data_IF_298967865930
#
_entry.id   IF_298967865930
#
_cell.length_a   1.000
_cell.length_b   1.000
_cell.length_c   1.000
_cell.angle_alpha   90.00
_cell.angle_beta   90.00
_cell.angle_gamma   90.00
#
_symmetry.space_group_name_H-M   'P 1'
#
loop_
_entity.id
_entity.type
_entity.pdbx_description
1 polymer ?
#
# COMPACT_ATOMS: atom_id res chain seq x y z
N UNK A 1 -23.42 -29.00 -2.94
CA UNK A 1 -22.77 -29.60 -3.04
C UNK A 1 -21.99 -30.42 -3.88
N UNK A 2 -20.46 -29.52 -4.46
CA UNK A 2 -19.48 -30.39 -5.43
C UNK A 2 -18.42 -30.04 -4.95
N UNK A 3 -17.84 -31.20 -4.89
CA UNK A 3 -16.39 -31.76 -3.96
C UNK A 3 -15.32 -30.55 -4.85
N UNK A 4 -14.57 -30.34 -3.77
CA UNK A 4 -13.15 -29.22 -4.01
C UNK A 4 -11.79 -30.62 -4.41
N UNK A 5 -11.74 -30.06 -6.10
CA UNK A 5 -10.21 -30.97 -5.93
C UNK A 5 -8.94 -30.21 -5.56
N UNK A 6 -8.14 -30.93 -4.70
CA UNK A 6 -6.89 -30.50 -4.25
C UNK A 6 -5.79 -29.97 -4.84
N UNK A 7 -4.84 -28.17 -4.60
CA UNK A 7 -4.18 -28.00 -5.33
C UNK A 7 -2.93 -28.33 -5.03
N UNK A 8 -1.77 -28.90 -5.67
CA UNK A 8 -0.77 -29.14 -5.33
C UNK A 8 0.37 -28.03 -4.80
N UNK A 9 1.27 -28.76 -3.96
CA UNK A 9 2.16 -27.56 -3.55
C UNK A 9 3.15 -27.12 -4.64
N UNK A 10 3.38 -25.84 -4.31
CA UNK A 10 4.68 -25.21 -5.48
C UNK A 10 5.94 -25.71 -4.88
N UNK A 11 6.80 -26.80 -5.36
CA UNK A 11 8.57 -27.02 -5.31
C UNK A 11 9.22 -25.53 -6.04
N UNK A 12 10.00 -24.75 -5.08
CA UNK A 12 10.74 -24.07 -5.87
C UNK A 12 12.55 -24.47 -6.34
N UNK A 13 12.89 -24.06 -7.86
CA UNK A 13 13.99 -25.27 -7.96
C UNK A 13 15.00 -24.13 -6.62
N UNK A 14 16.15 -25.12 -6.59
CA UNK A 14 17.17 -25.00 -5.60
C UNK A 14 18.14 -24.61 -6.38
N UNK A 15 18.74 -23.40 -6.82
CA UNK A 15 20.01 -23.14 -7.54
C UNK A 15 21.23 -23.87 -6.51
N UNK A 16 22.46 -24.01 -7.20
CA UNK A 16 23.57 -24.54 -6.75
C UNK A 16 23.86 -25.98 -6.67
N UNK A 17 24.97 -26.35 -7.28
CA UNK A 17 26.28 -25.87 -7.66
C UNK A 17 26.63 -26.67 -8.98
N UNK A 18 26.78 -26.07 -10.35
CA UNK A 18 27.63 -26.81 -11.24
C UNK A 18 29.09 -26.63 -10.99
N UNK A 19 29.92 -27.23 -10.92
CA UNK A 19 31.58 -27.13 -10.47
C UNK A 19 31.44 -26.74 -12.34
N UNK A 20 32.43 -25.71 -12.19
CA UNK A 20 33.16 -25.85 -13.65
C UNK A 20 34.50 -26.21 -13.26
N UNK A 21 34.58 -27.80 -14.21
CA UNK A 21 35.75 -27.99 -14.75
C UNK A 21 36.25 -27.52 -15.66
N UNK A 22 37.29 -26.92 -16.36
CA UNK A 22 37.82 -26.78 -17.32
C UNK A 22 38.52 -27.88 -18.00
N UNK A 23 38.00 -28.10 -19.22
CA UNK A 23 38.49 -29.16 -20.45
C UNK A 23 39.56 -28.65 -21.17
N UNK A 24 41.08 -27.99 -20.29
CA UNK A 24 41.95 -27.81 -21.10
C UNK A 24 43.10 -28.77 -20.63
N UNK A 25 42.97 -30.00 -20.51
CA UNK A 25 44.12 -30.64 -20.57
C UNK A 25 44.50 -32.21 -20.69
N UNK A 26 44.26 -32.44 -22.12
CA UNK A 26 44.95 -33.28 -22.73
C UNK A 26 46.33 -33.75 -23.05
N UNK A 27 47.21 -33.65 -22.08
CA UNK A 27 48.74 -34.30 -22.82
C UNK A 27 49.03 -35.30 -23.52
N UNK A 28 49.26 -34.88 -24.37
CA UNK A 28 49.56 -36.10 -25.18
C UNK A 28 50.05 -37.74 -24.60
N UNK A 29 49.59 -38.48 -24.62
CA UNK A 29 50.13 -39.52 -24.67
C UNK A 29 50.23 -40.15 -25.76
N UNK A 30 51.15 -40.14 -26.85
CA UNK A 30 51.52 -41.03 -28.06
C UNK A 30 51.88 -42.64 -27.52
N UNK A 31 50.40 -42.98 -27.71
CA UNK A 31 50.91 -45.21 -28.38
C UNK A 31 51.03 -45.62 -29.52
N UNK A 32 52.31 -45.73 -29.59
CA UNK A 32 52.13 -46.09 -31.27
C UNK A 32 51.98 -47.34 -31.48
N UNK A 33 50.95 -48.41 -32.34
CA UNK A 33 50.87 -49.41 -32.73
C UNK A 33 49.89 -49.62 -34.20
N UNK A 34 50.74 -49.52 -34.92
CA UNK A 34 50.26 -49.68 -36.40
C UNK A 34 49.48 -51.48 -36.50
N UNK A 35 48.58 -51.15 -37.10
CA UNK A 35 47.95 -52.56 -37.65
C UNK A 35 46.66 -52.54 -38.16
N UNK A 36 46.46 -52.80 -39.39
CA UNK A 36 45.64 -52.68 -40.15
C UNK A 36 43.99 -52.32 -40.57
N UNK A 37 43.77 -51.66 -41.47
CA UNK A 37 42.97 -51.79 -42.27
C UNK A 37 41.87 -50.30 -42.27
N UNK A 38 41.77 -49.57 -42.73
CA UNK A 38 40.83 -49.01 -43.53
C UNK A 38 39.89 -47.92 -42.41
N UNK A 39 39.86 -46.86 -42.33
CA UNK A 39 39.58 -45.31 -41.82
C UNK A 39 38.00 -45.24 -43.09
N UNK A 40 37.16 -46.07 -42.68
CA UNK A 40 35.56 -46.41 -43.28
C UNK A 40 35.13 -44.68 -42.17
N UNK A 41 35.15 -43.27 -42.63
CA UNK A 41 34.61 -42.71 -42.12
C UNK A 41 33.02 -42.72 -41.84
N UNK A 42 32.28 -43.53 -40.85
CA UNK A 42 31.14 -43.41 -40.15
C UNK A 42 30.74 -41.91 -40.01
N UNK A 43 30.79 -41.35 -40.59
CA UNK A 43 29.74 -39.70 -40.39
C UNK A 43 28.43 -40.41 -39.28
N UNK A 44 29.07 -40.31 -38.14
CA UNK A 44 28.32 -40.03 -36.60
C UNK A 44 27.08 -39.15 -37.47
N UNK A 45 25.79 -39.46 -37.52
CA UNK A 45 24.64 -38.66 -37.48
C UNK A 45 24.23 -38.39 -36.30
N UNK A 46 24.38 -37.17 -35.06
CA UNK A 46 24.90 -37.38 -33.82
C UNK A 46 24.16 -35.70 -34.32
N UNK A 47 23.39 -35.61 -33.42
CA UNK A 47 22.58 -33.57 -33.34
C UNK A 47 21.83 -32.87 -34.36
N UNK A 48 20.67 -33.43 -34.87
CA UNK A 48 20.08 -32.89 -35.71
C UNK A 48 18.57 -32.46 -35.05
N UNK A 49 18.56 -33.25 -33.73
CA UNK A 49 17.08 -33.22 -32.95
C UNK A 49 16.95 -31.94 -31.65
N UNK A 50 18.16 -30.87 -31.48
CA UNK A 50 18.31 -30.20 -30.43
C UNK A 50 17.65 -28.81 -31.07
N UNK A 51 17.59 -28.69 -32.19
CA UNK A 51 17.23 -27.57 -32.25
C UNK A 51 15.58 -27.24 -33.24
N UNK A 52 15.44 -28.08 -33.05
CA UNK A 52 13.72 -27.81 -33.14
C UNK A 52 12.76 -27.79 -31.78
N UNK A 53 13.29 -28.32 -31.14
CA UNK A 53 12.63 -28.42 -29.39
C UNK A 53 12.85 -27.43 -28.53
N UNK A 54 13.77 -26.59 -28.76
CA UNK A 54 14.25 -25.24 -28.43
C UNK A 54 13.82 -24.08 -28.60
N UNK A 55 13.40 -24.18 -30.58
CA UNK A 55 12.98 -22.84 -30.85
C UNK A 55 11.08 -23.05 -31.20
N UNK A 56 10.99 -24.25 -30.92
CA UNK A 56 9.18 -24.84 -30.33
C UNK A 56 8.27 -24.14 -29.22
N UNK A 57 9.61 -24.64 -27.65
CA UNK A 57 9.57 -23.66 -26.43
C UNK A 57 9.52 -22.52 -26.52
N UNK A 58 10.37 -21.87 -27.00
CA UNK A 58 10.51 -20.32 -26.91
C UNK A 58 9.44 -19.69 -27.79
N UNK A 59 9.02 -19.97 -28.98
CA UNK A 59 7.72 -19.64 -29.61
C UNK A 59 6.58 -19.42 -28.44
N UNK A 60 6.48 -20.65 -27.60
CA UNK A 60 5.37 -21.22 -26.82
C UNK A 60 5.57 -19.77 -25.71
N UNK A 61 7.26 -19.85 -25.10
CA UNK A 61 7.24 -19.03 -24.01
C UNK A 61 6.17 -17.57 -24.13
N UNK A 62 7.11 -17.01 -25.64
CA UNK A 62 7.16 -16.07 -26.02
C UNK A 62 5.35 -15.51 -26.13
N UNK A 63 4.74 -16.37 -26.73
CA UNK A 63 3.09 -15.91 -26.79
C UNK A 63 2.84 -16.07 -25.55
N UNK A 64 2.87 -16.99 -24.54
CA UNK A 64 2.76 -16.88 -23.25
C UNK A 64 2.78 -16.00 -22.29
N UNK A 65 3.68 -14.66 -22.65
CA UNK A 65 4.09 -13.91 -22.13
C UNK A 65 3.54 -12.43 -22.48
N UNK A 66 3.25 -12.45 -24.08
CA UNK A 66 2.90 -11.26 -24.13
C UNK A 66 1.09 -11.51 -24.13
N UNK A 67 0.19 -12.80 -24.01
CA UNK A 67 -1.10 -12.99 -23.46
C UNK A 67 -1.14 -12.32 -21.78
N UNK A 68 -0.12 -13.39 -21.20
CA UNK A 68 0.05 -12.42 -19.45
C UNK A 68 0.05 -11.35 -19.59
N UNK A 69 0.66 -10.35 -20.87
CA UNK A 69 0.26 -8.82 -20.85
C UNK A 69 -0.55 -7.92 -21.01
N UNK A 70 -1.20 -8.66 -22.26
CA UNK A 70 -2.64 -8.54 -22.49
C UNK A 70 -4.06 -8.78 -21.57
N UNK A 71 -3.84 -9.94 -20.91
CA UNK A 71 -4.51 -10.22 -19.86
C UNK A 71 -4.44 -9.18 -18.70
N UNK A 72 -2.88 -8.73 -18.62
CA UNK A 72 -2.42 -7.57 -17.64
C UNK A 72 -3.19 -6.47 -17.63
N UNK A 73 -3.56 -5.82 -18.80
CA UNK A 73 -4.00 -5.03 -19.47
C UNK A 73 -5.30 -4.91 -19.83
N UNK A 74 -5.90 -5.94 -19.71
CA UNK A 74 -7.42 -5.90 -19.82
C UNK A 74 -8.17 -5.82 -18.45
N UNK A 75 -7.41 -6.85 -17.32
CA UNK A 75 -7.57 -7.02 -15.78
C UNK A 75 -7.30 -5.50 -15.68
N UNK A 76 -6.28 -4.59 -16.06
CA UNK A 76 -6.13 -3.49 -15.72
C UNK A 76 -7.37 -2.31 -15.67
N UNK A 77 -7.29 -2.53 -17.19
CA UNK A 77 -8.89 -1.59 -17.58
C UNK A 77 -10.44 -1.90 -16.84
N UNK A 78 -10.18 -3.10 -16.97
CA UNK A 78 -11.23 -3.89 -16.14
C UNK A 78 -11.86 -2.89 -14.47
N UNK A 79 -10.33 -3.09 -13.97
CA UNK A 79 -10.38 -2.27 -12.85
C UNK A 79 -10.80 -0.91 -12.61
N UNK A 80 -10.41 -0.18 -13.76
CA UNK A 80 -10.43 1.01 -13.35
C UNK A 80 -12.12 1.36 -14.69
N UNK A 81 -11.93 0.30 -15.46
CA UNK A 81 -13.45 0.76 -15.38
C UNK A 81 -14.85 0.55 -13.96
N UNK A 82 -14.81 -0.47 -12.76
CA UNK A 82 -15.37 -0.76 -12.16
C UNK A 82 -15.13 0.72 -11.39
N UNK A 83 -13.93 1.31 -10.83
CA UNK A 83 -13.97 1.83 -10.14
C UNK A 83 -14.65 3.47 -10.62
N UNK A 84 -14.35 3.93 -12.07
CA UNK A 84 -15.23 4.43 -12.86
C UNK A 84 -16.94 4.57 -12.54
N UNK A 85 -17.39 3.34 -12.62
CA UNK A 85 -18.82 2.94 -12.69
C UNK A 85 -18.86 3.06 -11.08
N UNK A 86 -18.29 2.77 -10.09
CA UNK A 86 -18.42 2.29 -8.64
C UNK A 86 -18.87 4.07 -8.06
N UNK A 87 -17.43 5.02 -9.13
CA UNK A 87 -17.44 6.09 -8.55
C UNK A 87 -18.73 6.96 -8.99
N UNK A 88 -19.03 6.89 -10.14
CA UNK A 88 -20.47 7.80 -10.88
C UNK A 88 -21.78 7.22 -9.85
N UNK A 89 -21.96 5.74 -9.16
CA UNK A 89 -22.65 5.66 -8.60
C UNK A 89 -22.77 6.39 -7.04
N UNK A 90 -21.65 6.43 -6.59
CA UNK A 90 -21.40 6.86 -5.41
C UNK A 90 -21.69 8.51 -5.54
N UNK A 91 -20.98 9.40 -6.56
CA UNK A 91 -21.82 10.69 -6.51
C UNK A 91 -23.24 10.70 -6.99
N UNK A 92 -23.87 9.99 -7.92
CA UNK A 92 -24.77 9.47 -8.15
C UNK A 92 -25.83 9.44 -6.07
N UNK A 93 -25.60 8.63 -5.28
CA UNK A 93 -26.80 8.61 -4.45
C UNK A 93 -25.95 9.74 -3.54
N UNK A 94 -24.52 10.62 -3.51
CA UNK A 94 -24.37 11.51 -2.45
C UNK A 94 -25.37 12.90 -3.34
N UNK A 95 -25.37 13.03 -4.69
CA UNK A 95 -26.29 13.83 -5.20
C UNK A 95 -28.00 13.90 -4.37
N UNK A 96 -28.36 12.55 -4.57
CA UNK A 96 -29.72 12.29 -3.66
C UNK A 96 -29.81 12.34 -2.15
N UNK A 97 -28.79 12.21 -1.83
CA UNK A 97 -28.88 12.27 -0.24
C UNK A 97 -29.09 13.95 -0.04
N UNK A 98 -27.97 14.43 -0.72
CA UNK A 98 -28.34 16.13 -0.37
C UNK A 98 -28.91 17.20 -0.90
N UNK A 99 -30.09 15.96 -1.68
CA UNK A 99 -31.17 16.44 -2.23
C UNK A 99 -32.77 16.19 -1.30
N UNK A 100 -32.39 14.67 -0.53
CA UNK A 100 -33.16 14.36 0.51
C UNK A 100 -32.89 15.54 1.89
N UNK A 101 -31.69 15.77 2.31
CA UNK A 101 -31.55 16.63 3.52
C UNK A 101 -31.81 17.85 3.53
N UNK A 102 -31.86 18.16 1.97
CA UNK A 102 -32.59 19.92 1.63
C UNK A 102 -34.15 19.98 1.95
N UNK A 103 -34.75 18.40 1.18
CA UNK A 103 -36.04 18.27 1.64
C UNK A 103 -36.66 18.47 3.01
N UNK A 104 -35.80 17.41 3.66
CA UNK A 104 -36.08 17.51 5.19
C UNK A 104 -36.19 18.55 6.32
N UNK A 105 -34.69 19.38 5.57
CA UNK A 105 -34.86 20.67 6.07
C UNK A 105 -35.90 21.67 5.96
N UNK A 106 -36.04 21.79 4.47
CA UNK A 106 -37.64 22.62 4.02
C UNK A 106 -38.36 22.40 4.98
N UNK A 107 -38.94 20.82 5.02
CA UNK A 107 -40.16 19.93 5.70
C UNK A 107 -39.91 20.67 7.50
N UNK A 108 -38.79 20.63 8.15
CA UNK A 108 -38.60 20.86 9.23
C UNK A 108 -39.18 22.45 9.79
N UNK A 109 -38.62 23.28 8.39
CA UNK A 109 -39.08 24.76 8.25
C UNK A 109 -40.14 25.11 9.00
N UNK A 110 -41.30 24.47 7.76
CA UNK A 110 -42.64 23.97 7.40
C UNK A 110 -43.11 24.17 9.21
N UNK A 111 -42.46 22.86 9.68
CA UNK A 111 -43.34 22.51 11.28
C UNK A 111 -43.36 23.53 12.24
N UNK A 112 -41.72 24.22 12.34
CA UNK A 112 -41.33 25.08 13.02
C UNK A 112 -42.14 26.68 13.02
N UNK A 113 -42.37 27.15 11.36
CA UNK A 113 -42.94 28.14 11.32
C UNK A 113 -44.72 27.87 11.63
N UNK A 114 -45.01 26.64 11.39
CA UNK A 114 -46.24 26.21 11.93
C UNK A 114 -46.74 26.30 13.41
N UNK A 115 -46.43 25.47 14.11
CA UNK A 115 -46.31 25.41 15.78
C UNK A 115 -45.86 26.83 16.22
N UNK A 116 -44.95 27.79 15.93
CA UNK A 116 -44.86 29.01 16.48
C UNK A 116 -46.05 29.93 16.00
N UNK A 117 -46.54 29.93 14.89
CA UNK A 117 -48.37 30.59 13.95
C UNK A 117 -49.19 30.02 15.34
N UNK A 118 -49.34 28.55 15.37
CA UNK A 118 -50.67 27.97 16.27
C UNK A 118 -50.11 28.59 17.65
N UNK A 119 -48.85 28.70 18.49
CA UNK A 119 -48.71 28.92 19.43
C UNK A 119 -48.88 30.77 19.52
N UNK A 120 -48.68 31.55 18.26
CA UNK A 120 -49.23 32.46 18.49
C UNK A 120 -51.06 33.38 18.67
N UNK A 121 -52.28 31.95 18.29
CA UNK A 121 -53.00 32.25 17.66
C UNK A 121 -54.11 32.49 18.95
N UNK A 122 -53.52 31.77 20.25
CA UNK A 122 -54.09 31.59 21.34
C UNK A 122 -53.95 32.65 22.28
N UNK A 123 -54.74 33.39 22.68
CA UNK A 123 -54.78 34.60 23.18
C UNK A 123 -55.28 34.23 24.67
N UNK A 124 -55.21 34.07 25.83
CA UNK A 124 -55.11 33.78 27.00
C UNK A 124 -53.65 33.43 28.17
N UNK A 125 -54.56 33.83 29.36
CA UNK A 125 -53.37 34.22 30.37
C UNK A 125 -52.77 32.88 30.43
N UNK A 126 -51.33 32.49 31.01
CA UNK A 126 -50.78 31.38 31.45
C UNK A 126 -51.55 30.82 32.70
N UNK A 127 -51.77 29.53 33.07
CA UNK A 127 -50.92 28.70 33.97
C UNK A 127 -49.56 27.80 33.58
N UNK A 128 -48.65 28.23 34.67
CA UNK A 128 -47.44 27.43 34.45
C UNK A 128 -47.72 26.07 34.64
N UNK A 129 -46.99 25.59 33.56
CA UNK A 129 -47.05 23.48 33.72
C UNK A 129 -45.54 23.76 33.05
N UNK A 130 -44.82 23.37 33.38
CA UNK A 130 -42.79 23.65 32.88
C UNK A 130 -43.11 22.37 32.18
N UNK A 131 -42.88 23.15 30.79
CA UNK A 131 -42.65 22.46 29.37
C UNK A 131 -41.34 22.98 29.01
N UNK A 132 -40.30 22.71 29.70
CA UNK A 132 -38.43 23.31 29.36
C UNK A 132 -38.48 24.45 28.86
N UNK A 133 -38.12 25.36 29.44
CA UNK A 133 -37.31 26.11 29.69
C UNK A 133 -35.67 25.81 28.95
N UNK A 134 -36.18 25.47 27.60
CA UNK A 134 -34.91 25.58 26.92
C UNK A 134 -34.33 26.91 26.40
N UNK A 135 -33.86 27.49 27.56
CA UNK A 135 -33.12 29.01 27.51
C UNK A 135 -32.53 28.19 26.34
N UNK A 136 -31.60 29.13 25.23
CA UNK A 136 -30.63 28.87 24.50
C UNK A 136 -29.10 28.80 25.25
N UNK A 137 -29.10 27.20 25.74
CA UNK A 137 -28.07 27.01 26.12
C UNK A 137 -27.05 26.70 24.80
N UNK A 138 -26.48 27.90 24.70
CA UNK A 138 -25.21 27.95 23.57
C UNK A 138 -25.18 26.71 23.21
N UNK A 139 -25.81 26.23 22.31
CA UNK A 139 -25.45 25.33 21.15
C UNK A 139 -24.65 26.17 20.12
N UNK A 140 -23.63 26.23 20.74
CA UNK A 140 -22.44 26.41 19.67
C UNK A 140 -22.51 26.84 18.22
N UNK A 141 -22.22 28.21 18.29
CA UNK A 141 -22.43 28.98 17.18
C UNK A 141 -21.24 29.34 16.49
N UNK A 142 -20.58 27.80 15.78
CA UNK A 142 -19.86 27.79 15.13
C UNK A 142 -19.79 28.79 13.80
N UNK A 143 -19.76 29.62 13.64
CA UNK A 143 -18.93 30.96 12.62
C UNK A 143 -18.45 29.61 12.31
N UNK A 144 -18.57 29.38 10.87
CA UNK A 144 -17.60 28.92 10.11
C UNK A 144 -16.48 30.11 9.54
N UNK A 145 -15.74 30.41 10.81
CA UNK A 145 -14.44 30.88 10.35
C UNK A 145 -13.56 30.43 9.73
N UNK A 146 -13.61 30.43 8.59
CA UNK A 146 -12.71 30.21 7.35
C UNK A 146 -11.20 30.83 7.54
N UNK A 147 -11.00 30.79 8.82
CA UNK A 147 -9.06 31.19 9.32
C UNK A 147 -8.69 30.64 10.47
N UNK A 148 -8.49 29.74 10.79
CA UNK A 148 -8.07 28.67 11.81
C UNK A 148 -8.08 27.26 11.02
N UNK A 149 -6.71 27.18 10.76
CA UNK A 149 -6.37 25.58 9.91
C UNK A 149 -5.08 26.09 10.12
N UNK A 150 -4.34 26.27 10.90
CA UNK A 150 -2.65 26.35 10.93
C UNK A 150 -2.59 26.03 13.22
N UNK A 151 -3.34 26.19 13.50
CA UNK A 151 -3.52 25.46 14.86
C UNK A 151 -4.56 24.63 15.56
N UNK A 152 -4.17 23.62 15.15
CA UNK A 152 -5.05 21.95 15.71
C UNK A 152 -3.95 21.40 15.80
N UNK A 153 -3.33 21.65 17.65
CA UNK A 153 -2.73 20.43 18.11
C UNK A 153 -3.63 18.85 17.30
N UNK A 154 -3.00 18.13 16.65
CA UNK A 154 -3.96 16.94 16.31
C UNK A 154 -3.93 15.86 17.43
N UNK A 155 -4.61 16.14 18.02
CA UNK A 155 -5.10 15.09 19.02
C UNK A 155 -5.26 13.60 18.22
N UNK A 156 -3.56 12.96 18.08
CA UNK A 156 -3.40 11.79 17.54
C UNK A 156 -3.64 11.19 19.02
N UNK A 157 -3.82 10.09 19.19
CA UNK A 157 -4.27 8.86 20.29
C UNK A 157 -2.93 9.03 21.20
N UNK A 158 -2.56 9.35 22.38
CA UNK A 158 -1.77 9.62 22.63
C UNK A 158 -1.11 8.64 22.80
N UNK A 159 0.12 8.92 22.26
CA UNK A 159 1.53 7.93 22.34
C UNK A 159 1.93 7.19 23.04
N UNK A 160 1.31 5.90 23.22
CA UNK A 160 1.56 4.64 24.73
C UNK A 160 3.34 5.08 24.23
N UNK A 161 3.83 6.03 25.44
CA UNK A 161 5.33 6.01 25.73
C UNK A 161 5.92 4.82 26.79
N UNK A 162 5.61 3.70 25.77
CA UNK A 162 6.27 2.55 26.39
C UNK A 162 7.88 3.09 26.31
N UNK A 163 8.30 3.16 27.67
CA UNK A 163 9.75 3.35 27.52
C UNK A 163 10.69 1.66 27.12
N UNK A 164 11.70 1.73 25.96
CA UNK A 164 12.05 0.75 25.63
C UNK A 164 13.03 0.24 27.27
N UNK A 165 13.53 -0.83 27.07
CA UNK A 165 14.66 -1.13 28.03
C UNK A 165 15.66 -0.67 27.92
N UNK A 166 15.72 0.30 26.92
CA UNK A 166 17.10 1.04 26.77
C UNK A 166 16.73 2.61 27.63
N UNK A 167 15.40 2.75 28.05
CA UNK A 167 14.76 3.94 28.51
C UNK A 167 14.35 4.82 27.77
N UNK A 168 14.74 4.65 26.01
CA UNK A 168 14.04 5.35 25.19
C UNK A 168 12.47 5.50 24.99
N UNK A 169 12.35 7.27 24.15
CA UNK A 169 10.88 6.85 23.89
C UNK A 169 10.54 6.52 22.70
N UNK A 170 10.00 5.42 22.69
CA UNK A 170 9.06 4.17 21.91
C UNK A 170 8.09 5.23 20.57
N UNK A 171 8.49 5.08 19.79
CA UNK A 171 7.43 6.06 18.79
C UNK A 171 6.73 5.06 18.18
N UNK A 172 5.30 5.23 17.74
CA UNK A 172 4.71 4.58 16.40
C UNK A 172 5.12 5.30 15.34
N UNK A 173 4.68 4.65 14.31
CA UNK A 173 4.90 5.12 12.74
C UNK A 173 4.20 6.65 12.49
N UNK A 174 3.08 6.89 12.96
CA UNK A 174 2.81 8.10 12.79
C UNK A 174 3.64 9.31 13.78
N UNK A 175 4.21 8.91 14.83
CA UNK A 175 4.98 9.81 15.30
C UNK A 175 5.96 9.49 15.24
N UNK A 176 7.03 8.74 14.37
CA UNK A 176 8.01 8.61 13.70
C UNK A 176 8.07 9.52 12.36
N UNK A 177 7.05 9.35 11.80
CA UNK A 177 7.26 10.73 10.40
C UNK A 177 7.13 11.82 10.77
N UNK A 178 6.08 12.12 11.75
CA UNK A 178 5.94 13.33 12.22
C UNK A 178 7.42 14.19 12.76
N UNK A 179 8.14 13.17 13.34
CA UNK A 179 9.58 13.31 13.94
C UNK A 179 10.97 13.54 12.80
N UNK A 180 10.23 12.66 11.85
CA UNK A 180 11.33 13.11 10.65
C UNK A 180 10.61 14.26 10.14
N UNK A 181 9.51 14.93 9.86
CA UNK A 181 9.23 16.00 8.94
C UNK A 181 9.22 16.97 9.79
N UNK A 182 9.73 16.91 11.14
CA UNK A 182 9.81 18.50 11.87
C UNK A 182 11.49 18.41 11.84
N UNK A 183 12.51 17.63 11.22
CA UNK A 183 13.76 17.93 11.57
C UNK A 183 14.55 18.88 10.80
N UNK A 184 15.62 19.25 11.30
CA UNK A 184 15.84 20.49 10.36
C UNK A 184 16.61 20.08 9.14
N UNK A 185 17.43 19.17 8.88
CA UNK A 185 17.93 18.11 7.94
C UNK A 185 16.66 18.01 6.58
N UNK A 186 15.18 17.62 7.26
CA UNK A 186 14.54 17.12 6.89
C UNK A 186 14.05 18.47 5.91
N UNK A 187 13.89 19.77 6.61
CA UNK A 187 13.15 21.00 6.36
C UNK A 187 14.27 21.47 5.35
N UNK A 188 16.00 21.36 5.34
CA UNK A 188 16.59 22.13 4.51
C UNK A 188 16.48 20.69 3.29
N UNK A 189 15.84 19.65 2.97
CA UNK A 189 15.84 18.80 1.79
C UNK A 189 17.38 18.27 1.61
N UNK A 190 17.83 17.75 2.97
CA UNK A 190 19.14 17.35 2.89
C UNK A 190 19.26 15.66 2.75
N UNK A 191 17.83 15.55 3.20
CA UNK A 191 17.63 13.96 4.20
C UNK A 191 17.16 12.68 2.57
N UNK A 192 18.12 11.82 2.52
CA UNK A 192 17.22 11.13 1.49
C UNK A 192 16.27 10.40 2.33
N UNK A 193 15.25 10.02 1.85
CA UNK A 193 13.64 9.86 2.79
C UNK A 193 13.98 7.80 2.54
N UNK A 194 14.74 7.60 0.91
CA UNK A 194 14.53 6.11 1.14
C UNK A 194 15.54 5.64 1.51
N UNK A 195 16.94 6.17 2.23
CA UNK A 195 18.08 5.76 2.59
C UNK A 195 17.37 5.95 4.10
N UNK A 196 16.75 6.63 4.76
CA UNK A 196 16.02 6.57 6.14
C UNK A 196 15.13 5.77 6.11
N UNK A 197 14.18 5.60 5.65
CA UNK A 197 13.37 3.97 5.10
C UNK A 197 14.39 2.92 5.20
N UNK A 198 15.13 2.80 4.76
CA UNK A 198 15.66 1.63 4.34
C UNK A 198 16.15 1.13 5.90
N UNK A 199 16.99 1.97 6.74
CA UNK A 199 17.12 2.24 7.86
C UNK A 199 16.39 1.72 8.91
N UNK A 200 15.33 1.84 8.79
CA UNK A 200 14.39 1.88 9.84
C UNK A 200 13.82 0.50 9.59
N UNK A 201 13.06 0.42 8.29
CA UNK A 201 13.15 -1.27 8.27
C UNK A 201 13.82 -2.44 8.88
N UNK A 202 14.89 -1.87 9.64
CA UNK A 202 15.61 -3.01 10.17
C UNK A 202 15.78 -2.82 11.46
N UNK A 203 15.03 -1.72 12.31
CA UNK A 203 15.42 -1.57 13.43
C UNK A 203 13.83 -1.12 14.10
N UNK A 204 12.78 -1.70 13.15
CA UNK A 204 11.38 -1.86 13.70
C UNK A 204 10.84 -3.28 14.42
N UNK A 205 10.51 -2.33 15.56
CA UNK A 205 10.22 -3.60 16.61
C UNK A 205 8.42 -3.77 16.33
N UNK A 206 8.37 -4.91 16.32
CA UNK A 206 6.46 -5.71 16.59
C UNK A 206 6.20 -5.66 17.69
N UNK A 207 5.57 -4.68 18.20
CA UNK A 207 5.04 -4.44 19.52
C UNK A 207 3.83 -4.37 19.58
N UNK A 208 3.00 -5.51 19.30
CA UNK A 208 1.60 -6.56 19.23
C UNK A 208 0.36 -5.36 18.30
N UNK A 209 0.79 -3.71 18.55
CA UNK A 209 -0.39 -2.70 18.30
C UNK A 209 0.28 -2.51 16.61
N UNK A 210 1.46 -2.09 16.48
CA UNK A 210 2.31 -2.19 14.95
C UNK A 210 3.82 -2.14 15.24
N UNK A 211 4.48 -1.61 14.16
CA UNK A 211 6.03 -1.34 14.11
C UNK A 211 6.02 -0.10 15.51
N UNK A 212 7.06 -0.54 15.80
CA UNK A 212 7.31 0.85 17.12
C UNK A 212 8.83 0.92 16.91
N UNK A 213 9.44 2.29 17.07
CA UNK A 213 10.74 2.66 16.83
C UNK A 213 11.16 3.04 18.00
N UNK A 214 12.45 3.26 18.31
CA UNK A 214 13.06 3.67 19.51
C UNK A 214 13.75 5.38 18.64
N UNK A 215 13.22 6.19 19.27
CA UNK A 215 13.55 8.00 18.58
C UNK A 215 15.02 7.71 18.80
N UNK A 216 15.95 7.44 19.23
CA UNK A 216 17.54 7.75 19.14
C UNK A 216 18.01 6.71 17.96
N UNK A 217 17.33 6.15 17.51
CA UNK A 217 17.42 5.01 16.19
C UNK A 217 16.96 6.31 14.91
N UNK A 218 15.29 6.76 15.36
CA UNK A 218 15.26 7.73 13.83
C UNK A 218 16.08 8.70 13.89
N UNK A 219 16.60 9.42 14.68
CA UNK A 219 17.43 10.63 14.60
C UNK A 219 18.46 10.10 14.44
N UNK A 220 18.86 9.27 14.62
CA UNK A 220 20.77 8.54 14.02
C UNK A 220 20.41 8.20 12.53
N UNK A 221 19.34 7.94 12.11
CA UNK A 221 18.53 6.90 10.41
C UNK A 221 18.83 8.68 9.53
N UNK A 222 17.85 9.95 10.10
CA UNK A 222 18.18 11.16 9.24
C UNK A 222 19.59 11.15 9.68
N UNK A 223 20.46 11.65 10.57
CA UNK A 223 21.78 12.37 10.33
C UNK A 223 22.73 11.41 9.60
N UNK A 224 22.35 9.97 8.92
CA UNK A 224 23.20 9.33 8.58
C UNK A 224 22.93 9.41 7.24
N UNK A 225 21.54 9.41 6.77
CA UNK A 225 21.33 9.75 5.78
C UNK A 225 20.72 10.64 4.64
N UNK A 226 22.03 11.52 4.91
CA UNK A 226 22.00 12.83 4.22
C UNK A 226 22.33 12.65 2.65
N UNK A 227 21.81 13.20 1.64
CA UNK A 227 21.95 12.85 0.12
C UNK A 227 23.23 13.51 0.28
N UNK A 228 24.02 12.42 -0.30
CA UNK A 228 25.47 12.70 -1.00
C UNK A 228 25.47 13.14 -2.53
N UNK A 229 25.40 13.74 -2.69
CA UNK A 229 25.57 14.60 -4.16
C UNK A 229 26.34 13.90 -5.03
N UNK A 230 26.12 12.82 -5.73
CA UNK A 230 26.71 11.75 -6.74
C UNK A 230 26.81 12.19 -8.09
#
# INVERSE_FOLDING_TARGET
>A
MSPLCPVPPLTSPTHSARLFHDPTSLRHLAFPNEQYGGTRWVVSRRTRQTKGTTKSRHIGSQQAYRERQEQRLLRLNQTIGNLEETNTDLHANNKQLELEIAKVAAENEVLLATFNSTASATDGPVPEVELATTTPLEASRVTHDSDSMLSRPRDHPVHRLTKSETGEKLLDKAAAWDMIQNHELFKEGLVDIDGVRQKLEGVAQCGGEGVVFEEGRIRRAIEESLISDS
#
